data_IF_169883299381
#
_entry.id   IF_169883299381
#
_cell.length_a   1.000
_cell.length_b   1.000
_cell.length_c   1.000
_cell.angle_alpha   90.00
_cell.angle_beta   90.00
_cell.angle_gamma   90.00
#
_symmetry.space_group_name_H-M   'P 1'
#
loop_
_entity.id
_entity.type
_entity.pdbx_description
1 polymer ?
#
# COMPACT_ATOMS: atom_id res chain seq x y z
N UNK A 1 -20.05 4.02 19.44
CA UNK A 1 -19.29 4.49 20.24
C UNK A 1 -17.74 4.01 18.87
N UNK A 2 -17.08 4.94 18.40
CA UNK A 2 -16.25 3.86 18.01
C UNK A 2 -15.09 3.49 18.64
N UNK A 3 -14.79 2.40 18.81
CA UNK A 3 -14.09 1.95 19.72
C UNK A 3 -12.85 2.18 19.52
N UNK A 4 -11.72 2.80 20.52
CA UNK A 4 -10.28 3.54 20.08
C UNK A 4 -9.66 2.62 19.55
N UNK A 5 -9.93 1.09 20.18
CA UNK A 5 -8.72 -0.19 19.22
C UNK A 5 -9.19 -0.10 17.84
N UNK A 6 -10.25 0.36 17.52
CA UNK A 6 -10.31 0.24 15.59
C UNK A 6 -9.64 1.25 15.18
N UNK A 7 -9.70 2.41 16.44
CA UNK A 7 -8.74 3.44 15.74
C UNK A 7 -7.31 2.94 15.88
N UNK A 8 -6.99 2.44 16.71
CA UNK A 8 -5.68 1.92 16.60
C UNK A 8 -5.20 1.05 15.95
N UNK A 9 -5.97 -0.26 15.21
CA UNK A 9 -6.17 -0.59 14.09
C UNK A 9 -6.03 0.25 12.81
N UNK A 10 -6.85 0.84 13.03
CA UNK A 10 -6.89 1.93 11.07
C UNK A 10 -5.73 2.29 11.39
N UNK A 11 -4.74 2.75 12.43
CA UNK A 11 -3.46 3.22 12.72
C UNK A 11 -2.30 2.12 11.69
N UNK A 12 -2.47 1.24 12.54
CA UNK A 12 -1.53 -0.02 12.13
C UNK A 12 -1.54 -0.54 10.61
N UNK A 13 -3.17 -0.10 9.49
CA UNK A 13 -3.28 -0.70 8.53
C UNK A 13 -2.26 0.72 7.91
N UNK A 14 -2.78 1.83 7.75
CA UNK A 14 -2.03 2.97 7.70
C UNK A 14 -0.40 2.88 7.01
N UNK A 15 -0.41 2.18 8.22
CA UNK A 15 1.42 2.01 8.38
C UNK A 15 2.09 0.64 7.66
N UNK A 16 0.88 -0.46 7.02
CA UNK A 16 1.11 -1.45 6.81
C UNK A 16 0.98 -1.25 5.42
N UNK A 17 -0.17 -0.23 5.10
CA UNK A 17 -0.50 0.05 3.18
C UNK A 17 1.24 0.88 2.52
N UNK A 18 1.17 1.77 3.89
CA UNK A 18 2.25 2.81 3.27
C UNK A 18 3.74 1.66 2.98
N UNK A 19 3.77 1.30 3.84
CA UNK A 19 4.83 0.02 3.54
C UNK A 19 4.97 -0.85 2.40
N UNK A 20 3.78 -1.18 2.07
CA UNK A 20 3.39 -1.71 0.63
C UNK A 20 3.50 -0.87 -0.38
N UNK A 21 3.21 -0.08 -0.27
CA UNK A 21 2.70 0.85 -1.01
C UNK A 21 4.71 1.50 -1.55
N UNK A 22 5.34 2.24 -0.72
CA UNK A 22 6.40 2.85 -0.64
C UNK A 22 7.58 1.60 -1.43
N UNK A 23 7.37 0.24 -1.43
CA UNK A 23 8.28 -0.22 -1.62
C UNK A 23 8.31 -1.07 -3.21
N UNK A 24 6.52 -0.45 -3.88
CA UNK A 24 6.50 -0.61 -5.48
C UNK A 24 6.89 0.73 -5.85
N UNK A 25 6.50 1.51 -5.31
CA UNK A 25 6.73 2.59 -5.93
C UNK A 25 8.40 3.22 -6.05
N UNK A 26 9.08 2.52 -5.36
CA UNK A 26 10.78 2.88 -5.16
C UNK A 26 11.14 1.92 -6.02
N UNK A 27 10.65 0.69 -5.99
CA UNK A 27 11.45 -0.14 -7.03
C UNK A 27 10.45 0.20 -8.90
N UNK A 28 9.67 0.67 -9.19
CA UNK A 28 9.25 1.17 -10.17
C UNK A 28 10.09 2.41 -10.29
N UNK A 29 10.21 3.11 -9.45
CA UNK A 29 11.34 4.80 -9.51
C UNK A 29 12.73 3.85 -9.98
N UNK A 30 13.50 2.98 -9.53
CA UNK A 30 14.18 2.20 -10.00
C UNK A 30 14.31 1.82 -11.20
N UNK A 31 13.45 1.35 -11.62
CA UNK A 31 13.31 0.75 -13.30
C UNK A 31 13.17 1.89 -13.53
N UNK A 32 12.64 3.11 -14.02
CA UNK A 32 12.81 4.14 -14.87
C UNK A 32 14.32 4.80 -14.45
N UNK A 33 15.09 4.98 -13.50
CA UNK A 33 16.33 5.55 -13.87
C UNK A 33 17.05 4.45 -14.15
N UNK A 34 17.06 3.24 -14.27
CA UNK A 34 17.57 2.06 -14.90
C UNK A 34 17.30 2.24 -16.72
N UNK A 35 16.58 2.43 -16.83
CA UNK A 35 16.02 3.30 -18.61
C UNK A 35 14.78 3.15 -18.82
N UNK A 36 13.88 2.12 -17.78
CA UNK A 36 12.68 1.32 -18.17
C UNK A 36 11.60 2.55 -18.73
N UNK A 37 10.62 2.23 -19.20
CA UNK A 37 9.31 2.93 -19.49
C UNK A 37 8.48 3.02 -17.92
N UNK A 38 8.00 4.39 -18.05
CA UNK A 38 6.94 4.40 -16.68
C UNK A 38 6.01 3.00 -16.71
N UNK A 39 5.53 2.81 -17.83
CA UNK A 39 4.44 1.09 -17.82
C UNK A 39 5.74 -0.37 -17.18
N UNK A 40 6.83 -0.09 -17.74
CA UNK A 40 7.43 -1.19 -17.86
C UNK A 40 7.82 -1.46 -16.52
N UNK A 41 7.97 -0.39 -15.71
CA UNK A 41 9.12 -0.19 -14.37
C UNK A 41 7.77 -0.69 -13.42
N UNK A 42 6.65 0.27 -13.60
CA UNK A 42 5.63 -0.24 -12.80
C UNK A 42 5.02 -1.85 -13.08
N UNK A 43 5.00 -2.67 -13.81
CA UNK A 43 5.02 -3.89 -14.16
C UNK A 43 5.74 -4.44 -13.40
N UNK A 44 7.27 -4.13 -13.73
CA UNK A 44 8.14 -5.33 -12.95
C UNK A 44 8.44 -5.26 -11.94
N UNK A 45 7.70 -3.99 -11.24
CA UNK A 45 8.00 -3.44 -9.40
C UNK A 45 6.90 -4.61 -8.91
N UNK A 46 5.52 -4.41 -9.57
CA UNK A 46 4.37 -5.38 -9.10
C UNK A 46 4.85 -6.32 -9.52
N UNK A 47 4.93 -7.17 -10.04
CA UNK A 47 5.68 -8.65 -10.09
C UNK A 47 6.48 -8.86 -9.40
N UNK A 48 7.97 -8.00 -8.89
CA UNK A 48 9.15 -8.69 -7.92
C UNK A 48 8.96 -8.55 -6.63
N UNK A 49 7.49 -7.51 -6.60
CA UNK A 49 7.02 -7.30 -4.72
C UNK A 49 5.54 -7.42 -4.71
N UNK A 50 5.08 -8.99 -5.58
CA UNK A 50 3.97 -9.54 -5.29
C UNK A 50 4.03 -10.70 -4.61
N UNK A 51 5.24 -11.20 -4.66
CA UNK A 51 5.52 -12.97 -3.51
C UNK A 51 6.00 -12.45 -2.17
N UNK A 52 6.96 -11.01 -1.74
CA UNK A 52 7.08 -10.64 -0.61
C UNK A 52 5.93 -9.99 -0.11
N UNK A 53 4.91 -9.28 -0.70
CA UNK A 53 3.66 -8.70 -0.07
C UNK A 53 2.81 -9.43 0.48
N UNK A 54 2.67 -10.71 -0.64
CA UNK A 54 1.48 -11.74 -0.05
C UNK A 54 2.50 -12.56 1.16
N UNK A 55 3.43 -12.34 0.91
CA UNK A 55 4.21 -13.12 2.16
C UNK A 55 3.84 -12.54 3.53
N UNK A 56 4.41 -11.27 3.60
CA UNK A 56 3.83 -10.61 4.33
C UNK A 56 2.49 -10.14 5.02
N UNK A 57 1.75 -10.48 4.28
CA UNK A 57 0.46 -10.28 4.64
C UNK A 57 -0.47 -11.60 5.13
N UNK A 58 -0.11 -12.56 4.65
CA UNK A 58 -0.80 -13.87 5.15
C UNK A 58 0.04 -14.03 6.26
N UNK A 59 1.18 -13.76 7.08
CA UNK A 59 2.22 -14.23 7.89
C UNK A 59 1.21 -12.79 9.17
N UNK A 60 0.79 -12.02 8.55
CA UNK A 60 0.48 -11.15 9.66
C UNK A 60 -1.33 -11.21 9.52
N UNK A 61 -2.69 -11.94 9.06
CA UNK A 61 -3.43 -12.33 8.62
C UNK A 61 -3.46 -13.18 9.32
N UNK A 62 -2.64 -14.57 9.81
CA UNK A 62 -2.87 -15.53 10.43
C UNK A 62 -2.58 -15.48 11.38
N UNK A 63 -1.25 -14.24 11.91
CA UNK A 63 -1.16 -13.61 13.29
C UNK A 63 -2.06 -13.26 14.27
N UNK A 64 -2.48 -13.01 13.44
CA UNK A 64 -4.13 -12.36 14.00
C UNK A 64 -5.28 -13.13 14.31
N UNK A 65 -5.52 -14.33 14.06
CA UNK A 65 -6.91 -14.74 13.96
C UNK A 65 -6.71 -15.49 15.45
N UNK A 66 -5.98 -15.68 16.28
CA UNK A 66 -6.26 -15.56 17.86
C UNK A 66 -6.58 -14.38 18.58
N UNK A 67 -6.30 -13.33 18.27
CA UNK A 67 -7.17 -12.51 18.36
C UNK A 67 -8.25 -12.24 18.12
N UNK A 68 -8.74 -12.50 16.93
CA UNK A 68 -10.27 -12.97 16.52
C UNK A 68 -11.30 -13.63 17.32
N UNK A 69 -10.07 -14.72 17.84
CA UNK A 69 -11.09 -15.54 18.67
C UNK A 69 -10.75 -16.17 20.16
N UNK A 70 -9.96 -14.67 20.39
CA UNK A 70 -9.89 -14.54 22.01
C UNK A 70 -10.95 -14.54 22.75
N UNK A 71 -10.83 -15.67 24.02
CA UNK A 71 -11.82 -15.74 25.10
C UNK A 71 -10.82 -15.20 26.37
N UNK A 72 -11.94 -14.82 27.21
CA UNK A 72 -11.56 -14.13 28.50
C UNK A 72 -11.58 -13.29 28.62
N UNK A 73 -10.53 -12.96 29.78
CA UNK A 73 -10.40 -11.09 30.14
C UNK A 73 -9.90 -10.16 28.73
N UNK A 74 -11.01 -9.46 28.60
CA UNK A 74 -10.87 -8.05 27.11
C UNK A 74 -10.35 -8.75 26.16
N UNK A 75 -11.21 -10.20 26.20
CA UNK A 75 -11.74 -10.76 24.80
C UNK A 75 -12.53 -10.13 23.93
N UNK A 76 -13.62 -8.59 24.16
CA UNK A 76 -14.00 -7.74 23.59
C UNK A 76 -13.09 -6.98 22.85
N UNK A 77 -12.64 -6.75 23.79
CA UNK A 77 -11.29 -5.31 23.28
C UNK A 77 -10.32 -6.40 21.86
N UNK A 78 -10.00 -7.43 22.31
CA UNK A 78 -9.12 -8.28 21.34
C UNK A 78 -9.86 -8.74 20.15
N UNK A 79 -11.04 -9.14 20.24
CA UNK A 79 -11.71 -9.64 19.24
C UNK A 79 -12.07 -7.73 18.08
N UNK A 80 -11.76 -7.29 18.58
CA UNK A 80 -12.13 -5.81 18.21
C UNK A 80 -11.25 -5.08 17.25
N UNK A 81 -9.81 -5.57 18.07
CA UNK A 81 -8.93 -5.16 16.89
C UNK A 81 -8.68 -6.13 16.39
N UNK A 82 -8.82 -7.78 16.66
CA UNK A 82 -8.34 -8.30 15.47
C UNK A 82 -8.61 -8.47 14.22
N UNK A 83 -10.63 -8.30 14.53
CA UNK A 83 -11.09 -8.27 13.51
C UNK A 83 -11.26 -7.09 12.28
N UNK A 84 -11.16 -5.75 13.01
CA UNK A 84 -10.54 -4.36 12.50
C UNK A 84 -9.26 -4.67 11.41
N UNK A 85 -8.18 -5.58 12.26
CA UNK A 85 -6.99 -5.19 11.46
C UNK A 85 -7.03 -6.67 10.43
N UNK A 86 -7.71 -7.51 10.79
CA UNK A 86 -7.86 -8.88 9.76
C UNK A 86 -8.54 -8.54 8.79
N UNK A 87 -9.44 -7.62 8.92
CA UNK A 87 -10.67 -7.20 7.57
C UNK A 87 -9.68 -6.24 6.72
N UNK A 88 -8.84 -5.15 7.32
CA UNK A 88 -8.65 -4.12 7.00
C UNK A 88 -7.17 -4.55 6.22
N UNK A 89 -6.30 -5.77 6.48
CA UNK A 89 -4.84 -6.51 5.83
C UNK A 89 -5.61 -6.85 4.46
N UNK A 90 -6.86 -7.60 4.59
CA UNK A 90 -7.07 -8.48 3.33
C UNK A 90 -7.25 -7.44 2.15
N UNK A 91 -8.20 -5.97 2.62
CA UNK A 91 -8.46 -5.11 2.24
C UNK A 91 -7.12 -4.42 1.62
N UNK A 92 -6.31 -4.13 2.02
CA UNK A 92 -5.04 -3.25 2.27
C UNK A 92 -3.91 -4.22 0.85
N UNK A 93 -4.03 -5.60 1.18
CA UNK A 93 -3.33 -6.55 0.09
C UNK A 93 -4.06 -6.57 -1.34
N UNK A 94 -5.13 -6.54 -1.04
CA UNK A 94 -5.69 -6.39 -2.55
C UNK A 94 -5.84 -5.63 -3.62
N UNK A 95 -6.53 -4.05 -2.64
CA UNK A 95 -6.46 -3.30 -2.91
C UNK A 95 -5.19 -2.43 -3.32
N UNK A 96 -4.01 -2.53 -2.45
CA UNK A 96 -3.17 -1.99 -2.68
C UNK A 96 -1.67 -2.59 -4.15
N UNK A 97 -1.91 -3.99 -4.40
CA UNK A 97 -1.17 -4.59 -5.27
C UNK A 97 -2.24 -4.18 -6.38
N UNK A 98 -3.03 -3.64 -6.36
CA UNK A 98 -3.97 -3.53 -8.15
C UNK A 98 -3.67 -1.92 -7.86
N UNK A 99 -3.89 -1.10 -6.78
CA UNK A 99 -4.14 0.16 -7.24
C UNK A 99 -2.69 1.27 -7.19
N UNK A 100 -1.75 0.86 -6.53
CA UNK A 100 -0.61 1.32 -5.97
C UNK A 100 -0.01 1.84 -7.60
N UNK A 101 0.19 0.26 -8.55
CA UNK A 101 0.93 0.73 -9.66
C UNK A 101 0.19 1.45 -10.81
N UNK A 102 -1.32 1.71 -10.65
CA UNK A 102 -2.07 2.43 -10.84
C UNK A 102 -1.83 3.62 -10.75
N UNK A 103 -1.74 4.18 -9.77
CA UNK A 103 -1.46 5.42 -8.85
C UNK A 103 -0.38 5.78 -9.32
N UNK A 104 1.05 5.12 -9.16
CA UNK A 104 1.89 5.50 -9.40
C UNK A 104 2.04 5.96 -11.52
N UNK A 105 1.73 5.35 -12.20
CA UNK A 105 1.26 5.60 -13.66
C UNK A 105 0.54 6.99 -13.77
N UNK A 106 -0.55 7.18 -13.04
CA UNK A 106 -1.29 8.40 -13.02
C UNK A 106 -1.03 9.87 -12.27
N UNK A 107 0.45 9.40 -11.34
CA UNK A 107 1.01 9.70 -10.60
C UNK A 107 2.02 10.92 -11.92
N UNK A 108 2.85 10.12 -12.33
CA UNK A 108 4.17 10.26 -13.42
C UNK A 108 3.41 10.69 -14.53
N UNK A 109 2.11 10.43 -15.06
CA UNK A 109 0.93 11.07 -16.34
C UNK A 109 1.01 12.75 -16.23
N UNK A 110 0.82 12.70 -14.63
CA UNK A 110 -0.02 13.99 -13.91
C UNK A 110 1.44 15.28 -14.01
N UNK A 111 2.57 14.65 -13.41
CA UNK A 111 3.56 15.33 -13.45
C UNK A 111 4.19 15.38 -14.87
N UNK A 112 4.20 15.15 -15.99
CA UNK A 112 4.90 15.27 -16.99
C UNK A 112 3.48 16.35 -18.09
N UNK A 113 2.75 16.03 -17.53
CA UNK A 113 1.88 17.47 -18.06
C UNK A 113 2.05 18.31 -17.32
N UNK A 114 2.21 18.32 -16.10
CA UNK A 114 2.70 19.78 -15.70
C UNK A 114 4.02 20.44 -15.61
N UNK A 115 5.30 19.48 -16.16
CA UNK A 115 6.14 19.53 -16.44
C UNK A 115 6.05 20.31 -18.05
N UNK A 116 5.27 19.87 -18.94
CA UNK A 116 4.81 20.46 -20.24
C UNK A 116 4.10 21.73 -19.90
N UNK A 117 3.46 21.70 -19.06
CA UNK A 117 3.22 23.17 -18.93
C UNK A 117 3.77 23.66 -17.97
N UNK A 118 4.87 24.10 -17.43
CA UNK A 118 5.90 24.80 -16.73
C UNK A 118 6.81 25.45 -18.03
N UNK A 119 6.98 24.55 -18.75
CA UNK A 119 8.11 25.10 -20.18
C UNK A 119 7.68 25.66 -20.76
N UNK A 120 6.28 25.51 -21.39
CA UNK A 120 5.46 26.13 -22.11
C UNK A 120 5.69 27.78 -21.57
N UNK A 121 5.73 28.40 -19.96
CA UNK A 121 5.56 29.87 -19.67
C UNK A 121 7.42 30.25 -19.67
N UNK A 122 8.05 29.05 -19.73
CA UNK A 122 10.18 29.98 -19.90
C UNK A 122 10.49 29.96 -21.33
N UNK A 123 9.44 31.71 -22.10
CA UNK A 123 9.85 31.91 -23.40
C UNK A 123 12.04 31.94 -23.30
N UNK A 124 12.52 31.43 -24.30
CA UNK A 124 13.99 31.42 -24.56
C UNK A 124 14.01 32.81 -24.62
N UNK A 125 14.82 33.45 -23.04
CA UNK A 125 15.50 34.87 -23.66
C UNK A 125 16.79 34.68 -24.25
#
# INVERSE_FOLDING_TARGET
ESNILAQVGFVVLIALAAKNAILIVEFAKQGEEAGLTPAEAAIEAARTRLRPILMTSFAFILGVVPLMIASGAGAEMRQALGTTVFAGMVGVTFFGLVFTPTFYMACRWLADRLRALIRRQTPAA
#
